data_IF_971308471456
#
_entry.id   IF_971308471456
#
_cell.length_a   1.000
_cell.length_b   1.000
_cell.length_c   1.000
_cell.angle_alpha   90.00
_cell.angle_beta   90.00
_cell.angle_gamma   90.00
#
_symmetry.space_group_name_H-M   'P 1'
#
loop_
_entity.id
_entity.type
_entity.pdbx_description
1 polymer ?
#
# COMPACT_ATOMS: atom_id res chain seq x y z
N UNK A 1 -13.05 -1.86 10.32
CA UNK A 1 -13.96 -0.43 9.64
C UNK A 1 -13.68 -0.12 8.38
N UNK A 2 -14.64 0.50 7.44
CA UNK A 2 -14.02 0.41 6.10
C UNK A 2 -13.73 1.62 6.21
N UNK A 3 -12.87 1.49 5.26
CA UNK A 3 -12.00 3.17 5.03
C UNK A 3 -11.67 3.20 3.60
N UNK A 4 -10.86 4.53 2.94
CA UNK A 4 -10.53 4.30 1.62
C UNK A 4 -9.19 5.03 2.01
N UNK A 5 -7.98 4.30 1.11
CA UNK A 5 -6.60 4.76 0.73
C UNK A 5 -6.23 5.88 0.21
N UNK A 6 -6.15 7.34 1.12
CA UNK A 6 -5.86 8.80 0.76
C UNK A 6 -4.61 9.13 0.20
N UNK A 7 -3.58 8.16 -0.15
CA UNK A 7 -2.62 8.43 -0.28
C UNK A 7 -1.83 8.27 -1.75
N UNK A 8 -1.33 9.39 -2.47
CA UNK A 8 -1.10 8.75 -4.01
C UNK A 8 0.45 8.11 -3.94
N UNK A 9 0.93 7.42 -4.12
CA UNK A 9 2.29 6.58 -4.62
C UNK A 9 2.55 6.91 -5.88
N UNK A 10 3.47 7.48 -6.44
CA UNK A 10 4.31 7.48 -7.34
C UNK A 10 4.28 6.42 -8.30
N UNK A 11 4.87 5.33 -7.64
CA UNK A 11 5.57 3.87 -7.97
C UNK A 11 4.12 3.04 -8.33
N UNK A 12 2.97 3.41 -8.29
CA UNK A 12 1.94 2.53 -7.96
C UNK A 12 0.92 3.40 -9.04
N UNK A 13 -0.26 2.57 -9.90
CA UNK A 13 -1.27 3.15 -10.11
C UNK A 13 -1.78 3.79 -9.89
N UNK A 14 -2.92 4.86 -10.08
CA UNK A 14 -3.96 5.63 -9.19
C UNK A 14 -3.94 4.78 -7.89
N UNK A 15 -3.45 5.23 -6.59
CA UNK A 15 -4.05 4.79 -5.20
C UNK A 15 -5.32 5.23 -4.49
N UNK A 16 -5.52 6.39 -5.10
CA UNK A 16 -6.74 6.94 -3.91
C UNK A 16 -7.68 6.44 -4.44
N UNK A 17 -8.67 6.62 -3.64
CA UNK A 17 -9.58 5.75 -3.00
C UNK A 17 -9.50 3.93 -3.08
N UNK A 18 -8.68 3.66 -3.30
CA UNK A 18 -8.26 1.78 -2.93
C UNK A 18 -9.05 1.54 -1.27
N UNK A 19 -10.05 0.80 -1.95
CA UNK A 19 -10.97 0.41 -0.79
C UNK A 19 -10.52 -0.52 0.74
N UNK A 20 -9.96 -0.01 1.97
CA UNK A 20 -9.44 -0.78 2.70
C UNK A 20 -9.73 -1.01 4.19
N UNK A 21 -9.61 -1.68 4.95
CA UNK A 21 -10.50 -1.72 6.48
C UNK A 21 -9.03 -2.04 7.22
N UNK A 22 -9.63 -0.48 7.99
CA UNK A 22 -9.01 -0.27 9.53
C UNK A 22 -9.39 -1.01 10.55
N UNK A 23 -8.62 -1.91 11.29
CA UNK A 23 -8.25 -3.02 12.28
C UNK A 23 -8.39 -1.83 13.58
N UNK A 24 -9.27 -1.91 14.11
CA UNK A 24 -8.83 -1.26 15.80
C UNK A 24 -7.92 -2.41 16.08
N UNK A 25 -6.69 -1.60 17.17
CA UNK A 25 -6.40 -2.82 18.20
C UNK A 25 -6.47 -2.65 19.44
N UNK A 26 -6.11 -3.14 19.96
CA UNK A 26 -5.54 -3.02 22.15
C UNK A 26 -5.21 -1.40 21.97
N UNK A 27 -6.21 -0.73 22.96
CA UNK A 27 -5.97 0.68 23.16
C UNK A 27 -4.29 1.17 23.48
N UNK A 28 -4.23 1.93 22.75
CA UNK A 28 -2.97 2.14 22.95
C UNK A 28 -1.96 1.82 21.28
N UNK A 29 -2.29 1.26 20.75
CA UNK A 29 -1.75 0.47 19.84
C UNK A 29 -2.22 1.03 18.12
N UNK A 30 -1.11 1.08 17.58
CA UNK A 30 -1.33 1.75 16.53
C UNK A 30 -2.78 0.88 15.18
N UNK A 31 -3.59 1.59 14.79
CA UNK A 31 -4.48 0.76 13.84
C UNK A 31 -4.04 -0.05 12.86
N UNK A 32 -4.00 -1.13 12.64
CA UNK A 32 -4.08 -2.47 11.44
C UNK A 32 -4.79 -2.01 10.52
N UNK A 33 -4.47 -1.48 9.06
CA UNK A 33 -5.14 -1.00 8.27
C UNK A 33 -4.82 -2.48 6.93
N UNK A 34 -5.79 -2.61 6.64
CA UNK A 34 -5.78 -4.19 5.16
C UNK A 34 -6.63 -3.60 4.19
N UNK A 35 -5.63 -3.76 2.89
CA UNK A 35 -6.30 -3.94 1.46
C UNK A 35 -7.35 -4.80 1.32
N UNK A 36 -8.21 -4.28 0.33
CA UNK A 36 -9.06 -5.44 -0.36
C UNK A 36 -8.20 -5.94 -1.18
N UNK A 37 -8.38 -7.53 -1.47
CA UNK A 37 -7.65 -8.00 -1.66
C UNK A 37 -8.34 -7.67 -3.85
N UNK A 38 -7.75 -7.13 -4.35
CA UNK A 38 -8.46 -6.62 -5.90
C UNK A 38 -7.28 -6.81 -6.66
N UNK A 39 -7.40 -6.59 -8.07
CA UNK A 39 -6.27 -6.89 -9.37
C UNK A 39 -5.20 -5.66 -9.26
N UNK A 40 -5.23 -4.33 -8.15
CA UNK A 40 -4.61 -3.08 -8.37
C UNK A 40 -2.79 -3.70 -7.50
N UNK A 41 -1.98 -3.43 -8.78
CA UNK A 41 -0.44 -4.43 -7.97
C UNK A 41 0.19 -3.68 -6.93
N UNK A 42 -0.26 -2.58 -5.83
CA UNK A 42 -0.50 -2.54 -4.65
C UNK A 42 -0.94 -3.53 -3.65
N UNK A 43 -2.59 -3.75 -3.81
CA UNK A 43 -2.95 -4.87 -3.43
C UNK A 43 -2.34 -5.87 -3.61
N UNK A 44 -1.92 -6.64 -4.57
CA UNK A 44 -1.39 -7.65 -4.99
C UNK A 44 -0.32 -7.88 -3.77
N UNK A 45 0.99 -6.82 -4.48
CA UNK A 45 2.40 -6.34 -3.46
C UNK A 45 1.90 -6.64 -1.59
N UNK A 46 0.50 -6.35 -1.16
CA UNK A 46 0.62 -6.13 -0.11
C UNK A 46 0.14 -7.29 0.34
N UNK A 47 -0.80 -8.44 -0.17
CA UNK A 47 -1.06 -9.41 0.08
C UNK A 47 -0.35 -10.92 -0.02
N UNK A 48 0.73 -11.02 -0.96
CA UNK A 48 1.97 -11.59 -1.66
C UNK A 48 3.04 -11.58 -1.25
N UNK A 49 3.33 -10.21 -0.71
CA UNK A 49 4.67 -9.64 -0.18
C UNK A 49 5.06 -8.93 -1.63
N UNK A 50 5.89 -7.84 -1.60
CA UNK A 50 7.03 -7.36 -2.37
C UNK A 50 8.45 -8.16 -2.90
N UNK A 51 8.73 -8.07 -3.87
CA UNK A 51 10.38 -9.08 -3.86
C UNK A 51 11.31 -7.90 -3.38
N UNK A 52 12.87 -8.03 -3.13
CA UNK A 52 13.60 -7.38 -3.25
C UNK A 52 14.24 -6.58 -4.90
N UNK A 53 13.92 -7.32 -5.57
CA UNK A 53 14.14 -6.46 -6.90
C UNK A 53 13.40 -5.65 -7.57
N UNK A 54 11.96 -5.20 -7.03
CA UNK A 54 10.51 -4.71 -7.01
C UNK A 54 10.67 -3.34 -6.05
N UNK A 55 11.21 -3.85 -4.83
CA UNK A 55 12.00 -2.75 -3.76
C UNK A 55 13.11 -2.12 -4.27
N UNK A 56 14.12 -2.45 -5.00
CA UNK A 56 15.27 -2.16 -5.82
C UNK A 56 14.98 -0.92 -6.79
N UNK A 57 14.14 -1.34 -7.81
CA UNK A 57 13.26 -0.71 -8.86
C UNK A 57 12.61 0.73 -8.06
N UNK A 58 11.86 0.87 -7.35
CA UNK A 58 10.90 1.41 -6.95
C UNK A 58 12.06 2.49 -5.99
N UNK A 59 13.22 2.01 -5.22
CA UNK A 59 13.84 3.07 -4.86
C UNK A 59 14.87 3.72 -5.98
N UNK A 60 15.38 2.91 -6.89
CA UNK A 60 16.09 3.82 -8.42
C UNK A 60 15.15 4.49 -9.08
N UNK A 61 14.14 3.99 -9.04
CA UNK A 61 13.22 5.73 -9.92
C UNK A 61 12.72 6.71 -9.10
N UNK A 62 12.76 6.68 -7.48
CA UNK A 62 12.84 7.62 -6.49
C UNK A 62 13.80 8.60 -6.57
N UNK A 63 15.05 7.64 -6.75
CA UNK A 63 16.64 8.21 -6.42
C UNK A 63 17.13 9.21 -8.23
N UNK A 64 16.57 8.64 -9.23
CA UNK A 64 16.95 8.99 -10.70
C UNK A 64 15.28 10.33 -10.91
N UNK A 65 14.61 10.57 -9.61
CA UNK A 65 13.75 11.42 -9.86
C UNK A 65 14.00 12.74 -9.02
N UNK A 66 14.77 12.78 -8.16
CA UNK A 66 15.54 13.68 -8.08
C UNK A 66 16.64 14.72 -8.57
#
# INVERSE_FOLDING_TARGET
MFSWLSTQLPEYPDTLNLKMYAHIQELNSRPHFELESTDHPLSQEYHKGITPERVKKIMMERLCSN
#
